data_IF_998155987890
#
_entry.id   IF_998155987890
#
_cell.length_a   1.000
_cell.length_b   1.000
_cell.length_c   1.000
_cell.angle_alpha   90.00
_cell.angle_beta   90.00
_cell.angle_gamma   90.00
#
_symmetry.space_group_name_H-M   'P 1'
#
loop_
_entity.id
_entity.type
_entity.pdbx_description
1 polymer ?
#
# COMPACT_ATOMS: atom_id res chain seq x y z
N UNK A 1 -26.44 21.59 -17.88
CA UNK A 1 -25.94 19.49 -17.63
C UNK A 1 -24.94 18.98 -17.95
N UNK A 2 -23.33 19.76 -17.17
CA UNK A 2 -22.86 19.48 -17.19
C UNK A 2 -21.91 18.69 -16.18
N UNK A 3 -23.30 19.18 -14.89
CA UNK A 3 -22.14 18.88 -13.23
C UNK A 3 -22.87 17.31 -13.19
N UNK A 4 -23.83 16.27 -13.74
CA UNK A 4 -23.53 15.17 -13.49
C UNK A 4 -22.77 14.19 -13.59
N UNK A 5 -22.02 14.40 -15.12
CA UNK A 5 -21.29 13.68 -15.35
C UNK A 5 -19.99 13.92 -14.76
N UNK A 6 -19.82 14.95 -14.40
CA UNK A 6 -18.22 15.14 -13.58
C UNK A 6 -18.17 14.34 -11.88
N UNK A 7 -19.58 14.55 -11.69
CA UNK A 7 -19.76 13.99 -10.15
C UNK A 7 -20.04 12.56 -10.26
N UNK A 8 -20.40 11.85 -11.29
CA UNK A 8 -20.01 10.66 -11.85
C UNK A 8 -19.23 9.65 -11.69
N UNK A 9 -18.11 10.43 -12.42
CA UNK A 9 -16.74 10.55 -12.80
C UNK A 9 -15.70 10.35 -11.06
N UNK A 10 -16.24 11.58 -10.85
CA UNK A 10 -15.78 11.18 -9.43
C UNK A 10 -15.77 9.91 -8.63
N UNK A 11 -16.98 9.76 -8.34
CA UNK A 11 -17.31 8.77 -7.39
C UNK A 11 -16.90 7.53 -8.37
N UNK A 12 -17.05 7.20 -9.26
CA UNK A 12 -16.04 5.91 -10.13
C UNK A 12 -14.69 6.07 -9.50
N UNK A 13 -14.53 6.92 -9.76
CA UNK A 13 -12.87 7.33 -9.65
C UNK A 13 -12.59 6.81 -7.75
N UNK A 14 -13.60 7.35 -7.25
CA UNK A 14 -13.48 6.98 -5.66
C UNK A 14 -13.52 5.61 -5.31
N UNK A 15 -14.36 4.89 -5.60
CA UNK A 15 -14.82 3.55 -6.27
C UNK A 15 -13.84 2.71 -6.50
N UNK A 16 -13.28 2.91 -7.59
CA UNK A 16 -11.67 2.10 -8.08
C UNK A 16 -10.43 2.48 -7.08
N UNK A 17 -10.53 3.62 -6.75
CA UNK A 17 -9.42 3.60 -6.10
C UNK A 17 -9.21 2.98 -4.22
N UNK A 18 -10.60 2.91 -4.00
CA UNK A 18 -11.01 2.14 -2.68
C UNK A 18 -10.94 0.50 -2.80
N UNK A 19 -11.27 -0.25 -3.93
CA UNK A 19 -11.09 -1.30 -4.70
C UNK A 19 -9.67 -1.79 -4.93
N UNK A 20 -8.91 -0.62 -5.09
CA UNK A 20 -7.51 -0.88 -5.54
C UNK A 20 -6.55 -0.73 -4.03
N UNK A 21 -6.98 -0.10 -3.18
CA UNK A 21 -6.60 -0.18 -1.88
C UNK A 21 -6.80 -1.62 -1.07
N UNK A 22 -8.18 -2.28 -1.36
CA UNK A 22 -8.08 -3.36 -1.19
C UNK A 22 -7.36 -4.44 -2.21
N UNK A 23 -6.59 -4.08 -3.34
CA UNK A 23 -6.11 -4.90 -4.15
C UNK A 23 -5.10 -6.25 -2.94
N UNK A 24 -4.64 -7.15 -3.88
CA UNK A 24 -4.09 -8.10 -3.31
C UNK A 24 -2.04 -7.66 -3.63
N UNK A 25 -1.71 -6.72 -4.12
CA UNK A 25 -1.11 -6.27 -4.53
C UNK A 25 -0.43 -4.86 -4.02
N UNK A 26 -0.38 -4.03 -2.77
CA UNK A 26 0.62 -2.84 -2.53
C UNK A 26 1.66 -2.35 -3.38
N UNK A 27 1.49 -1.53 -3.80
CA UNK A 27 2.94 -0.32 -4.29
C UNK A 27 3.43 0.31 -2.73
N UNK A 28 5.06 1.13 -3.47
CA UNK A 28 5.65 1.43 -2.02
C UNK A 28 4.65 2.86 -1.54
N UNK A 29 4.12 3.13 -2.46
CA UNK A 29 2.96 4.61 -1.52
C UNK A 29 2.24 3.90 -0.61
N UNK A 30 1.40 3.19 -1.10
CA UNK A 30 0.28 2.04 -0.58
C UNK A 30 1.19 1.71 1.25
N UNK A 31 2.19 1.11 1.35
CA UNK A 31 2.69 1.09 2.18
C UNK A 31 3.35 1.98 2.78
N UNK A 32 3.51 2.95 2.52
CA UNK A 32 4.11 4.47 3.03
C UNK A 32 2.93 5.39 3.61
N UNK A 33 1.36 4.65 3.33
CA UNK A 33 0.33 5.44 3.78
C UNK A 33 0.00 4.62 5.05
N UNK A 34 -0.10 3.21 5.09
CA UNK A 34 -0.76 2.28 5.98
C UNK A 34 0.65 2.44 7.31
N UNK A 35 2.16 2.69 7.03
CA UNK A 35 2.88 3.17 7.89
C UNK A 35 2.46 4.53 8.34
N UNK A 36 2.13 5.31 7.37
CA UNK A 36 2.37 6.91 8.14
C UNK A 36 3.48 7.68 7.72
N UNK A 37 4.18 6.49 6.85
CA UNK A 37 5.56 7.29 6.53
C UNK A 37 6.15 7.92 5.32
N UNK A 38 7.42 8.37 5.22
CA UNK A 38 7.49 9.21 3.53
C UNK A 38 7.94 7.62 2.81
N UNK A 39 7.89 7.88 1.85
CA UNK A 39 8.53 6.87 1.02
C UNK A 39 10.27 6.56 0.90
N UNK A 40 10.75 7.69 1.20
CA UNK A 40 12.26 7.52 1.69
C UNK A 40 12.52 6.11 2.72
N UNK A 41 11.59 6.68 4.00
CA UNK A 41 11.88 6.38 4.98
C UNK A 41 11.28 4.33 4.86
N UNK A 42 10.22 4.23 4.23
CA UNK A 42 9.81 3.12 3.79
C UNK A 42 11.19 2.16 3.23
N UNK A 43 11.79 3.17 2.21
CA UNK A 43 12.56 1.94 1.47
C UNK A 43 13.90 1.59 2.05
N UNK A 44 14.02 2.92 3.04
CA UNK A 44 15.76 2.54 3.95
C UNK A 44 15.59 1.94 5.07
N UNK A 45 14.70 2.15 5.70
CA UNK A 45 14.62 1.34 6.98
C UNK A 45 12.94 0.17 7.14
N UNK A 46 12.36 0.25 6.11
CA UNK A 46 11.39 -0.44 6.33
C UNK A 46 11.46 -2.11 5.05
N UNK A 47 11.67 -1.75 3.93
CA UNK A 47 11.78 -2.41 3.14
C UNK A 47 13.49 -3.30 3.23
N UNK A 48 14.48 -2.77 3.74
CA UNK A 48 15.54 -3.31 3.77
C UNK A 48 15.55 -4.37 4.73
N UNK A 49 14.52 -4.43 5.74
CA UNK A 49 14.69 -5.48 7.24
C UNK A 49 14.74 -6.76 6.06
N UNK A 50 14.96 -7.70 6.76
CA UNK A 50 15.18 -8.77 6.03
C UNK A 50 13.98 -9.76 6.36
N UNK A 51 13.46 -9.47 7.41
CA UNK A 51 11.90 -10.02 7.87
C UNK A 51 10.62 -9.24 7.33
N UNK A 52 11.22 -8.61 6.16
CA UNK A 52 9.60 -8.02 5.62
C UNK A 52 9.60 -8.45 4.49
N UNK A 53 8.20 -8.32 4.36
CA UNK A 53 7.59 -9.26 2.82
C UNK A 53 8.76 -9.05 1.70
N UNK A 54 9.04 -9.74 1.06
CA UNK A 54 9.67 -9.93 -0.53
C UNK A 54 8.65 -9.30 -1.25
N UNK A 55 9.36 -8.58 -1.98
CA UNK A 55 8.32 -8.17 -3.13
C UNK A 55 8.16 -9.04 -4.30
N UNK A 56 7.24 -8.59 -4.77
CA UNK A 56 6.78 -9.37 -6.55
C UNK A 56 7.04 -8.14 -7.16
N UNK A 57 8.04 -8.80 -8.46
CA UNK A 57 8.70 -8.03 -9.49
C UNK A 57 7.51 -8.24 -10.74
N UNK A 58 6.97 -7.01 -11.32
CA UNK A 58 5.83 -7.07 -12.17
C UNK A 58 6.53 -6.21 -13.07
N UNK A 59 6.52 -7.05 -14.93
CA UNK A 59 6.96 -6.13 -16.04
C UNK A 59 6.47 -4.59 -16.11
N UNK A 60 6.96 -3.66 -16.13
CA UNK A 60 6.90 -2.63 -16.67
C UNK A 60 5.63 -1.94 -15.91
N UNK A 61 5.32 -2.27 -14.44
CA UNK A 61 4.78 -2.07 -13.70
C UNK A 61 5.67 -1.70 -12.32
N UNK A 62 6.70 -2.73 -11.69
CA UNK A 62 7.93 -2.54 -10.71
C UNK A 62 7.79 -3.69 -9.83
N UNK A 63 8.40 -3.13 -8.86
CA UNK A 63 7.95 -3.83 -7.54
C UNK A 63 6.24 -3.98 -6.93
N UNK A 64 5.83 -4.90 -6.06
CA UNK A 64 4.34 -4.83 -5.46
C UNK A 64 4.94 -5.63 -3.91
N UNK A 65 4.07 -5.76 -3.14
CA UNK A 65 3.56 -6.34 -1.84
C UNK A 65 2.44 -7.02 -1.65
N UNK A 66 2.46 -8.33 -1.31
CA UNK A 66 1.42 -8.35 -0.62
C UNK A 66 0.42 -7.88 0.51
N UNK A 67 -0.85 -7.53 0.49
CA UNK A 67 -1.55 -6.57 1.64
C UNK A 67 -1.40 -7.36 2.62
N UNK A 68 -1.28 -8.85 2.74
CA UNK A 68 -2.18 -9.77 3.98
C UNK A 68 -0.45 -10.30 4.42
N UNK A 69 0.48 -10.01 3.60
CA UNK A 69 1.83 -10.05 4.01
C UNK A 69 2.33 -9.18 4.86
N UNK A 70 2.53 -7.72 4.12
CA UNK A 70 2.65 -6.62 4.92
C UNK A 70 1.89 -6.12 6.08
N UNK A 71 0.78 -6.29 6.18
CA UNK A 71 -0.57 -6.38 7.54
C UNK A 71 0.18 -7.59 8.33
N UNK A 72 0.63 -8.45 8.07
CA UNK A 72 0.73 -9.84 9.31
C UNK A 72 2.53 -9.28 9.59
N UNK A 73 3.38 -8.98 9.16
CA UNK A 73 4.40 -7.97 9.52
C UNK A 73 4.15 -6.78 10.36
N UNK A 74 3.42 -6.32 10.11
CA UNK A 74 2.89 -4.94 10.66
C UNK A 74 2.60 -5.01 12.44
N UNK A 75 1.41 -6.60 12.39
CA UNK A 75 0.94 -6.65 13.30
C UNK A 75 2.12 -7.50 14.55
N UNK A 76 2.99 -8.13 13.87
CA UNK A 76 4.01 -8.50 14.22
C UNK A 76 5.00 -8.06 15.13
N UNK A 77 5.25 -6.87 14.93
CA UNK A 77 5.88 -5.71 14.92
C UNK A 77 5.51 -4.60 16.04
N UNK A 78 3.82 -4.62 16.10
CA UNK A 78 3.56 -4.15 17.10
C UNK A 78 3.34 -4.34 18.26
N UNK A 79 3.53 -5.96 18.59
CA UNK A 79 3.48 -6.75 19.81
C UNK A 79 5.05 -6.45 20.11
N UNK A 80 5.95 -5.90 19.11
CA UNK A 80 7.13 -5.62 20.03
C UNK A 80 7.56 -4.75 20.42
N UNK A 81 6.87 -3.44 20.36
CA UNK A 81 6.65 -2.32 21.58
C UNK A 81 6.42 -2.17 22.75
N UNK A 82 5.73 -2.99 23.00
CA UNK A 82 5.45 -3.42 24.67
C UNK A 82 5.55 -4.72 25.25
N UNK A 83 6.84 -4.70 24.91
CA UNK A 83 8.05 -5.53 25.91
C UNK A 83 9.06 -5.05 25.67
#
# INVERSE_FOLDING_TARGET
MSDTTEELLKDILQELKSTNKNSRLWNLQDIADYFKLSKNSVSNRLLCKPVFPKAIKIEGVGKRWKLSEVKAYAERHKIQRIT
#
